data_IF_518679904949
#
_entry.id   IF_518679904949
#
_cell.length_a   1.000
_cell.length_b   1.000
_cell.length_c   1.000
_cell.angle_alpha   90.00
_cell.angle_beta   90.00
_cell.angle_gamma   90.00
#
_symmetry.space_group_name_H-M   'P 1'
#
loop_
_entity.id
_entity.type
_entity.pdbx_description
1 polymer ?
#
# COMPACT_ATOMS: atom_id res chain seq x y z
N UNK A 1 5.87 -8.11 14.31
CA UNK A 1 6.14 -6.72 13.57
C UNK A 1 4.57 -5.63 13.49
N UNK A 2 4.65 -4.58 13.85
CA UNK A 2 3.11 -3.89 14.08
C UNK A 2 3.68 -2.59 13.08
N UNK A 3 3.53 -3.44 11.44
CA UNK A 3 3.79 -1.71 10.80
C UNK A 3 2.55 -0.67 10.67
N UNK A 4 3.26 0.69 10.96
CA UNK A 4 2.15 1.65 10.75
C UNK A 4 1.35 2.09 9.36
N UNK A 5 2.31 1.81 8.21
CA UNK A 5 1.95 1.93 6.88
C UNK A 5 2.00 0.12 6.55
N UNK A 6 1.54 0.17 5.73
CA UNK A 6 1.32 -1.20 4.58
C UNK A 6 1.20 -0.85 3.15
N UNK A 7 2.33 -1.42 2.60
CA UNK A 7 2.08 -0.93 0.88
C UNK A 7 1.69 -2.16 0.36
N UNK A 8 0.36 -1.59 -0.38
CA UNK A 8 0.03 -3.17 -1.70
C UNK A 8 0.24 -2.95 -2.73
N UNK A 9 0.47 -4.07 -3.95
CA UNK A 9 0.41 -3.19 -5.29
C UNK A 9 -1.21 -3.49 -5.76
N UNK A 10 -1.34 -2.63 -6.94
CA UNK A 10 -2.68 -2.80 -7.92
C UNK A 10 -2.51 -4.56 -8.39
N UNK A 11 -1.91 -5.07 -8.52
CA UNK A 11 -2.13 -6.52 -8.60
C UNK A 11 -2.60 -7.46 -7.24
N UNK A 12 -1.77 -7.13 -6.01
CA UNK A 12 -2.02 -7.67 -4.81
C UNK A 12 -4.12 -7.25 -4.61
N UNK A 13 -4.11 -6.44 -5.08
CA UNK A 13 -5.53 -5.96 -4.73
C UNK A 13 -6.66 -6.82 -5.44
N UNK A 14 -6.40 -6.81 -6.94
CA UNK A 14 -7.08 -7.72 -7.75
C UNK A 14 -7.04 -9.11 -7.47
N UNK A 15 -5.66 -9.44 -7.04
CA UNK A 15 -5.37 -10.91 -6.59
C UNK A 15 -6.60 -11.51 -5.49
N UNK A 16 -6.71 -10.90 -4.48
CA UNK A 16 -7.54 -10.90 -3.11
C UNK A 16 -8.87 -10.52 -3.96
N UNK A 17 -9.06 -9.73 -4.67
CA UNK A 17 -10.46 -9.65 -5.36
C UNK A 17 -11.54 -8.23 -4.95
N UNK A 18 -10.68 -7.17 -4.26
CA UNK A 18 -10.92 -5.83 -4.35
C UNK A 18 -10.38 -5.78 -3.01
N UNK A 19 -10.46 -4.13 -2.82
CA UNK A 19 -10.03 -4.07 -1.41
C UNK A 19 -10.43 -4.44 -0.47
N UNK A 20 -12.12 -4.16 -0.62
CA UNK A 20 -13.04 -4.81 0.50
C UNK A 20 -12.61 -6.19 1.37
N UNK A 21 -11.64 -6.82 0.90
CA UNK A 21 -11.05 -8.30 0.64
C UNK A 21 -10.22 -8.13 2.12
N UNK A 22 -9.55 -7.25 2.06
CA UNK A 22 -8.08 -7.15 2.71
C UNK A 22 -7.96 -7.52 4.33
N UNK A 23 -8.99 -7.45 4.55
CA UNK A 23 -9.02 -7.95 6.13
C UNK A 23 -9.09 -9.62 6.17
N UNK A 24 -9.23 -10.13 4.89
CA UNK A 24 -8.88 -11.20 4.97
C UNK A 24 -7.44 -11.83 4.69
N UNK A 25 -6.58 -10.87 4.78
CA UNK A 25 -5.00 -11.53 5.00
C UNK A 25 -4.73 -12.00 6.68
N UNK A 26 -4.81 -12.70 6.60
CA UNK A 26 -3.83 -13.24 7.71
C UNK A 26 -3.17 -11.59 9.09
N UNK A 27 -3.50 -11.57 10.45
CA UNK A 27 -2.82 -10.02 11.10
C UNK A 27 -2.98 -9.13 10.88
N UNK A 28 -3.60 -8.81 9.55
CA UNK A 28 -3.77 -7.61 9.31
C UNK A 28 -4.34 -6.55 10.08
N UNK A 29 -5.60 -6.86 10.40
CA UNK A 29 -6.52 -6.43 11.22
C UNK A 29 -5.82 -5.94 12.49
N UNK A 30 -4.63 -6.52 12.93
CA UNK A 30 -4.33 -6.31 14.78
C UNK A 30 -3.10 -5.32 14.02
N UNK A 31 -2.77 -4.93 12.65
CA UNK A 31 -1.59 -3.91 12.39
C UNK A 31 -2.28 -2.07 13.13
N UNK A 32 -1.22 -1.61 12.99
CA UNK A 32 -1.70 0.00 13.18
C UNK A 32 -2.01 0.42 11.97
N UNK A 33 -1.21 0.07 11.36
CA UNK A 33 -1.89 -0.05 9.54
C UNK A 33 -2.95 -0.43 9.00
N UNK A 34 -3.84 -1.33 9.46
CA UNK A 34 -4.69 -1.62 9.41
C UNK A 34 -5.76 -0.40 10.19
N UNK A 35 -5.44 0.06 11.61
CA UNK A 35 -6.56 0.42 12.61
C UNK A 35 -6.57 2.47 12.10
N UNK A 36 -5.38 2.68 11.94
CA UNK A 36 -5.26 3.96 11.35
C UNK A 36 -5.47 4.20 10.31
N UNK A 37 -5.94 3.20 8.87
CA UNK A 37 -6.10 3.43 7.11
C UNK A 37 -4.79 3.76 6.50
N UNK A 38 -3.56 3.29 6.92
CA UNK A 38 -2.54 3.58 6.68
C UNK A 38 -2.23 2.47 5.32
N UNK A 39 -2.97 2.11 4.93
CA UNK A 39 -2.74 1.25 3.64
C UNK A 39 -2.53 1.61 2.19
N UNK A 40 -1.68 2.32 1.71
CA UNK A 40 -1.67 2.50 0.42
C UNK A 40 -1.16 1.68 -0.67
N UNK A 41 -2.06 1.62 -1.78
CA UNK A 41 -2.05 1.12 -3.05
C UNK A 41 -0.79 1.88 -4.22
N UNK A 42 -0.26 1.14 -4.97
CA UNK A 42 0.42 1.60 -5.27
C UNK A 42 0.61 0.80 -6.65
N UNK A 43 0.88 1.56 -8.42
CA UNK A 43 1.17 0.77 -9.51
C UNK A 43 2.47 0.00 -9.28
N UNK A 44 2.82 -1.60 -9.48
CA UNK A 44 3.57 -2.18 -9.88
C UNK A 44 4.68 -2.16 -10.64
N UNK A 45 4.36 -1.37 -11.82
CA UNK A 45 5.28 -0.92 -12.75
C UNK A 45 6.09 0.14 -12.45
N UNK A 46 5.60 0.60 -10.78
CA UNK A 46 6.09 1.75 -10.79
C UNK A 46 7.56 1.60 -9.40
N UNK A 47 7.10 0.72 -8.34
CA UNK A 47 7.09 0.62 -7.18
C UNK A 47 9.06 -0.19 -7.79
N UNK A 48 9.40 -1.09 -8.62
CA UNK A 48 10.48 -1.48 -9.06
C UNK A 48 11.11 -1.60 -9.78
N UNK A 49 10.34 -0.13 -10.22
CA UNK A 49 11.86 0.58 -11.34
C UNK A 49 12.57 1.51 -11.02
N UNK A 50 13.60 1.24 -10.36
CA UNK A 50 14.21 2.58 -10.63
C UNK A 50 14.92 3.15 -11.73
N UNK A 51 13.55 3.69 -12.24
CA UNK A 51 13.95 4.61 -13.63
C UNK A 51 13.32 5.84 -13.67
N UNK A 52 12.91 6.58 -14.47
CA UNK A 52 13.24 7.86 -15.02
C UNK A 52 11.81 8.73 -14.23
N UNK A 53 11.03 7.83 -13.76
CA UNK A 53 9.57 8.07 -13.12
C UNK A 53 10.40 7.52 -11.79
N UNK A 54 10.96 7.60 -11.02
CA UNK A 54 11.22 7.40 -9.44
C UNK A 54 10.92 8.87 -8.49
N UNK A 55 11.03 9.84 -9.16
CA UNK A 55 10.01 11.29 -8.70
C UNK A 55 8.53 11.18 -8.12
N UNK A 56 8.07 10.56 -9.02
CA UNK A 56 6.48 10.23 -9.35
C UNK A 56 6.15 9.26 -8.49
N UNK A 57 6.95 8.34 -8.19
CA UNK A 57 6.67 7.06 -6.71
C UNK A 57 6.81 7.51 -5.42
N UNK A 58 7.95 8.74 -5.67
CA UNK A 58 8.32 9.18 -4.51
C UNK A 58 7.36 9.93 -3.54
N UNK A 59 6.51 10.87 -4.37
CA UNK A 59 5.69 12.07 -4.63
C UNK A 59 3.92 10.93 -4.06
N UNK A 60 3.83 9.86 -5.08
CA UNK A 60 2.75 9.34 -4.45
C UNK A 60 2.88 8.37 -2.83
N UNK A 61 4.01 7.47 -3.03
CA UNK A 61 4.61 7.29 -1.64
C UNK A 61 4.08 8.38 -0.14
N UNK A 62 4.65 9.40 -0.48
CA UNK A 62 4.92 10.24 0.44
C UNK A 62 3.35 10.85 0.48
N UNK A 63 2.19 11.02 -0.16
CA UNK A 63 0.81 11.72 -0.41
C UNK A 63 -0.08 10.33 0.34
N UNK A 64 0.26 9.03 0.20
CA UNK A 64 -0.04 7.58 0.80
C UNK A 64 0.40 7.64 2.36
N UNK A 65 1.69 8.13 2.40
CA UNK A 65 2.01 7.88 3.91
C UNK A 65 1.50 9.11 4.88
N UNK A 66 1.26 10.59 4.22
CA UNK A 66 1.03 11.46 5.02
C UNK A 66 -0.23 12.15 4.70
N UNK A 67 -1.49 11.71 4.05
CA UNK A 67 -2.81 12.44 3.88
C UNK A 67 -3.05 13.50 4.58
N UNK A 68 -3.32 14.80 4.05
CA UNK A 68 -4.12 15.95 4.55
C UNK A 68 -5.20 16.02 5.94
#
# INVERSE_FOLDING_TARGET
MNPEVIILTNHSIEELGGFDKINTIPGITETDAYKNHGIVIIDDSYLFAIGPRVVEVVFELFNGFYPE
#
